data_IF_052302602848
#
_entry.id   IF_052302602848
#
_cell.length_a   1.000
_cell.length_b   1.000
_cell.length_c   1.000
_cell.angle_alpha   90.00
_cell.angle_beta   90.00
_cell.angle_gamma   90.00
#
_symmetry.space_group_name_H-M   'P 1'
#
loop_
_entity.id
_entity.type
_entity.pdbx_description
1 polymer ?
#
# COMPACT_ATOMS: atom_id res chain seq x y z
N UNK A 1 30.54 -34.31 -40.76
CA UNK A 1 29.09 -34.68 -39.57
C UNK A 1 29.48 -33.56 -38.59
N UNK A 2 28.86 -32.60 -38.62
CA UNK A 2 28.71 -31.16 -38.10
C UNK A 2 27.73 -30.18 -37.58
N UNK A 3 26.46 -30.47 -37.84
CA UNK A 3 25.58 -29.46 -38.31
C UNK A 3 23.73 -29.08 -37.82
N UNK A 4 23.68 -30.31 -37.03
CA UNK A 4 22.41 -30.74 -36.38
C UNK A 4 22.03 -30.38 -34.81
N UNK A 5 23.23 -30.39 -34.54
CA UNK A 5 23.69 -29.59 -32.95
C UNK A 5 23.55 -28.31 -32.62
N UNK A 6 23.61 -27.54 -33.60
CA UNK A 6 23.70 -25.82 -33.27
C UNK A 6 22.14 -25.04 -33.49
N UNK A 7 21.90 -25.99 -34.47
CA UNK A 7 20.01 -25.13 -34.86
C UNK A 7 19.31 -25.15 -34.12
N UNK A 8 19.24 -27.01 -32.92
CA UNK A 8 18.52 -27.09 -31.80
C UNK A 8 18.33 -26.25 -30.53
N UNK A 9 19.98 -26.11 -30.45
CA UNK A 9 20.35 -25.27 -29.25
C UNK A 9 19.83 -24.24 -29.18
N UNK A 10 19.95 -23.34 -30.43
CA UNK A 10 19.44 -21.97 -31.20
C UNK A 10 18.02 -21.98 -30.51
N UNK A 11 17.91 -23.01 -31.33
CA UNK A 11 16.12 -22.64 -30.93
C UNK A 11 15.68 -23.11 -29.54
N UNK A 12 15.96 -23.81 -28.41
CA UNK A 12 15.71 -23.83 -27.41
C UNK A 12 16.03 -22.83 -26.46
N UNK A 13 17.17 -21.79 -26.62
CA UNK A 13 17.73 -20.60 -25.87
C UNK A 13 16.61 -19.70 -26.43
N UNK A 14 16.60 -19.68 -27.38
CA UNK A 14 15.39 -18.17 -28.17
C UNK A 14 14.11 -18.49 -27.50
N UNK A 15 13.38 -19.80 -27.49
CA UNK A 15 12.41 -20.09 -26.66
C UNK A 15 12.13 -19.78 -24.84
N UNK A 16 13.56 -20.09 -24.45
CA UNK A 16 13.60 -19.78 -22.72
C UNK A 16 13.59 -18.26 -22.94
N UNK A 17 14.07 -17.22 -23.60
CA UNK A 17 14.27 -15.99 -23.81
C UNK A 17 12.98 -15.38 -24.08
N UNK A 18 12.30 -15.87 -24.93
CA UNK A 18 10.80 -15.55 -25.27
C UNK A 18 10.08 -15.61 -23.70
N UNK A 19 10.20 -16.64 -23.42
CA UNK A 19 9.69 -17.37 -22.00
C UNK A 19 9.70 -16.10 -20.76
N UNK A 20 11.18 -15.71 -20.47
CA UNK A 20 11.37 -15.38 -19.78
C UNK A 20 10.55 -13.39 -19.93
N UNK A 21 10.83 -12.73 -20.96
CA UNK A 21 9.97 -11.86 -21.97
C UNK A 21 8.53 -11.65 -21.16
N UNK A 22 7.69 -13.00 -21.25
CA UNK A 22 6.48 -12.83 -21.22
C UNK A 22 6.33 -13.22 -19.70
N UNK A 23 6.95 -14.20 -18.68
CA UNK A 23 6.98 -13.71 -17.63
C UNK A 23 6.89 -12.03 -16.73
N UNK A 24 8.10 -11.21 -17.50
CA UNK A 24 8.33 -9.65 -16.54
C UNK A 24 7.02 -8.83 -17.78
N UNK A 25 6.24 -9.10 -18.54
CA UNK A 25 5.04 -8.67 -19.30
C UNK A 25 3.75 -8.82 -18.67
N UNK A 26 3.44 -7.32 -18.71
CA UNK A 26 1.93 -7.05 -17.96
C UNK A 26 1.53 -6.93 -16.34
N UNK A 27 2.56 -6.04 -15.70
CA UNK A 27 1.71 -5.49 -14.78
C UNK A 27 1.13 -4.13 -15.26
N UNK A 28 -0.37 -4.66 -16.14
CA UNK A 28 -1.28 -4.01 -17.09
C UNK A 28 -2.10 -3.06 -15.52
N UNK A 29 -1.59 -1.97 -15.46
CA UNK A 29 -2.71 -0.87 -14.68
C UNK A 29 -3.69 -1.81 -13.84
N UNK A 30 -3.75 -1.87 -12.71
CA UNK A 30 -4.93 -1.46 -11.69
C UNK A 30 -5.10 -0.36 -11.25
N UNK A 31 -3.45 0.33 -11.52
CA UNK A 31 -3.69 1.90 -10.81
C UNK A 31 -4.76 3.05 -11.59
N UNK A 32 -5.67 2.50 -12.25
CA UNK A 32 -6.62 3.41 -12.98
C UNK A 32 -7.88 3.06 -12.27
N UNK A 33 -8.10 1.98 -11.47
CA UNK A 33 -9.74 1.77 -10.65
C UNK A 33 -9.39 2.13 -9.25
N UNK A 34 -8.36 2.28 -8.58
CA UNK A 34 -8.31 2.98 -7.38
C UNK A 34 -7.72 4.73 -7.85
N UNK A 35 -8.45 5.24 -7.67
CA UNK A 35 -8.31 6.45 -8.02
C UNK A 35 -7.34 7.59 -7.42
N UNK A 36 -6.71 8.10 -8.15
CA UNK A 36 -5.46 8.87 -7.57
C UNK A 36 -5.04 9.25 -6.25
N UNK A 37 -6.46 9.83 -5.35
CA UNK A 37 -6.27 9.94 -4.06
C UNK A 37 -6.08 8.94 -2.86
N UNK A 38 -6.96 7.74 -3.63
CA UNK A 38 -6.61 6.75 -2.61
C UNK A 38 -5.42 6.00 -2.30
N UNK A 39 -4.57 6.10 -3.64
CA UNK A 39 -3.31 5.94 -3.40
C UNK A 39 -2.60 6.62 -2.46
N UNK A 40 -2.68 7.82 -2.82
CA UNK A 40 -1.93 9.18 -2.21
C UNK A 40 -1.83 9.01 -1.15
N UNK A 41 -3.37 8.67 -0.12
CA UNK A 41 -3.97 7.70 1.00
C UNK A 41 -2.91 7.06 1.67
N UNK A 42 -3.01 5.85 0.92
CA UNK A 42 -2.20 4.64 1.34
C UNK A 42 -1.05 5.19 1.44
N UNK A 43 -0.53 5.58 0.33
CA UNK A 43 1.03 5.98 0.41
C UNK A 43 1.40 7.01 1.92
N UNK A 44 0.65 7.60 2.08
CA UNK A 44 0.76 8.78 2.95
C UNK A 44 0.58 7.67 5.06
N UNK A 45 -0.65 7.05 4.67
CA UNK A 45 -0.50 6.14 5.82
C UNK A 45 1.11 5.00 5.89
N UNK A 46 1.53 4.61 4.90
CA UNK A 46 2.84 3.67 4.72
C UNK A 46 3.74 4.50 5.44
N UNK A 47 4.51 6.03 5.02
CA UNK A 47 5.23 6.96 5.94
C UNK A 47 5.02 7.32 7.00
N UNK A 48 3.49 7.23 7.42
CA UNK A 48 3.25 7.71 9.02
C UNK A 48 3.63 6.18 9.70
N UNK A 49 3.65 4.70 9.26
CA UNK A 49 3.52 3.75 10.44
C UNK A 49 5.41 3.81 10.40
N UNK A 50 6.02 4.47 8.94
CA UNK A 50 7.58 4.68 9.63
C UNK A 50 7.75 5.30 10.36
N UNK A 51 7.40 6.49 10.51
CA UNK A 51 7.69 7.42 11.88
C UNK A 51 7.01 7.18 12.34
N UNK A 52 5.91 6.52 13.29
CA UNK A 52 5.60 5.61 14.64
C UNK A 52 6.73 4.48 15.03
N UNK A 53 7.29 3.55 14.17
CA UNK A 53 8.13 2.77 14.32
C UNK A 53 9.67 3.17 14.26
N UNK A 54 9.91 4.41 14.16
CA UNK A 54 11.08 5.00 14.11
C UNK A 54 10.90 6.27 15.89
N UNK A 55 9.70 5.93 16.65
CA UNK A 55 9.44 6.31 17.55
C UNK A 55 9.24 8.00 17.35
N UNK A 56 8.73 8.69 16.51
CA UNK A 56 8.44 10.02 16.34
C UNK A 56 7.43 10.19 17.00
N UNK A 57 6.65 9.25 17.41
CA UNK A 57 5.12 9.45 17.89
C UNK A 57 4.52 9.21 19.28
N UNK A 58 5.42 8.70 20.31
CA UNK A 58 6.06 8.29 21.29
C UNK A 58 5.11 6.78 21.54
N UNK A 59 5.43 6.05 22.48
CA UNK A 59 6.02 4.78 22.91
C UNK A 59 3.89 4.73 22.87
N UNK A 60 2.68 5.02 23.35
CA UNK A 60 1.51 5.31 23.07
C UNK A 60 1.41 4.46 21.71
N UNK A 61 1.68 5.36 21.02
CA UNK A 61 1.67 5.08 19.37
C UNK A 61 2.02 2.86 19.13
N UNK A 62 2.31 2.77 20.08
CA UNK A 62 3.42 1.03 19.84
C UNK A 62 2.34 0.08 20.46
N UNK A 63 1.51 0.67 21.80
CA UNK A 63 1.10 0.24 22.51
C UNK A 63 0.11 -1.16 22.23
N UNK A 64 -0.15 -0.93 20.85
CA UNK A 64 -1.14 -1.70 20.20
C UNK A 64 -1.36 -1.10 18.99
N UNK A 65 -1.92 -2.66 18.06
CA UNK A 65 -1.79 -2.76 16.29
C UNK A 65 -3.24 -0.84 16.21
N UNK A 66 -4.34 -1.13 17.43
CA UNK A 66 -5.37 -0.03 17.37
C UNK A 66 -4.81 1.68 17.56
N UNK A 67 -3.38 1.21 18.43
CA UNK A 67 -3.20 2.76 18.74
C UNK A 67 -2.16 2.89 17.81
N UNK A 68 -1.46 2.21 17.11
CA UNK A 68 -0.63 2.42 16.08
C UNK A 68 -1.13 3.16 14.89
N UNK A 69 -2.85 2.50 14.44
CA UNK A 69 -3.59 2.42 13.78
C UNK A 69 -4.54 4.19 14.15
N UNK A 70 -4.86 4.48 15.40
CA UNK A 70 -4.98 5.85 15.49
C UNK A 70 -4.26 7.17 15.52
N UNK A 71 -2.52 6.56 15.86
CA UNK A 71 -1.61 7.57 15.69
C UNK A 71 -1.76 7.71 14.11
N UNK A 72 -1.42 6.75 13.24
CA UNK A 72 -1.60 7.01 11.76
C UNK A 72 -2.30 7.61 10.95
N UNK A 73 -3.59 7.48 11.83
CA UNK A 73 -4.47 8.53 10.85
C UNK A 73 -4.60 9.91 11.74
N UNK A 74 -4.34 10.29 12.73
CA UNK A 74 -3.34 11.71 13.17
C UNK A 74 -2.77 12.10 12.90
N UNK A 75 -1.88 10.70 11.52
CA UNK A 75 -0.20 11.61 11.36
C UNK A 75 -0.72 12.14 9.98
N UNK A 76 -1.62 10.94 9.45
CA UNK A 76 -2.22 11.28 7.81
C UNK A 76 -2.58 13.12 7.69
N UNK A 77 -3.90 13.06 8.72
CA UNK A 77 -4.27 14.56 9.12
C UNK A 77 -4.95 14.51 10.28
N UNK A 78 -4.51 15.32 11.12
CA UNK A 78 -4.86 15.56 12.91
C UNK A 78 -6.30 16.66 12.89
N UNK A 79 -6.53 17.14 12.17
CA UNK A 79 -7.79 17.60 11.64
C UNK A 79 -8.80 16.77 11.11
N UNK A 80 -8.40 16.11 10.63
CA UNK A 80 -9.52 15.01 10.05
C UNK A 80 -9.87 14.08 11.18
N UNK A 81 -8.59 13.62 11.49
CA UNK A 81 -8.57 12.39 12.81
C UNK A 81 -9.59 12.96 13.43
N UNK A 82 -9.34 14.37 14.47
CA UNK A 82 -10.06 14.78 15.80
C UNK A 82 -11.51 15.13 15.00
N UNK A 83 -12.16 15.56 13.80
CA UNK A 83 -13.00 15.50 13.38
C UNK A 83 -14.01 13.94 13.03
N UNK A 84 -13.76 13.20 12.92
CA UNK A 84 -14.07 11.93 12.72
C UNK A 84 -14.58 10.77 13.89
N UNK A 85 -13.09 10.94 14.53
CA UNK A 85 -12.50 9.91 15.77
C UNK A 85 -12.05 10.27 17.15
N UNK A 86 -11.99 11.85 16.85
CA UNK A 86 -11.27 12.50 18.72
C UNK A 86 -11.80 12.41 19.68
N UNK A 87 -13.33 12.11 19.41
CA UNK A 87 -14.18 12.32 20.60
C UNK A 87 -14.63 10.53 21.03
N UNK A 88 -14.37 9.75 19.45
CA UNK A 88 -14.21 7.73 19.85
C UNK A 88 -12.99 7.58 18.73
N UNK A 89 -12.51 7.05 19.60
CA UNK A 89 -10.96 7.03 18.97
C UNK A 89 -11.29 5.15 18.47
N UNK A 90 -10.73 4.82 17.29
CA UNK A 90 -10.78 3.39 17.25
C UNK A 90 -10.64 2.44 18.22
N UNK A 91 -11.56 1.58 18.10
CA UNK A 91 -11.10 0.28 19.21
C UNK A 91 -11.05 -0.91 18.48
N UNK A 92 -10.04 -1.93 19.41
CA UNK A 92 -9.50 -3.03 18.95
C UNK A 92 -11.08 -4.13 18.38
N UNK A 93 -10.54 -4.56 17.17
CA UNK A 93 -11.37 -5.10 16.33
C UNK A 93 -12.34 -4.73 15.95
N UNK A 94 -12.38 -3.40 15.85
CA UNK A 94 -13.64 -2.26 15.09
C UNK A 94 -13.03 -2.10 13.81
N UNK A 95 -13.89 -2.48 12.99
CA UNK A 95 -13.99 -2.42 11.37
C UNK A 95 -15.15 -1.08 10.77
N UNK A 96 -15.10 0.25 11.01
CA UNK A 96 -15.59 1.24 10.54
C UNK A 96 -15.94 1.93 9.44
N UNK A 97 -16.52 1.28 8.13
CA UNK A 97 -16.34 1.71 6.95
C UNK A 97 -16.77 3.19 7.10
N UNK A 98 -18.10 3.43 8.15
CA UNK A 98 -18.67 4.15 7.88
C UNK A 98 -18.09 5.82 7.71
N UNK A 99 -17.29 5.80 9.00
CA UNK A 99 -16.30 7.36 9.54
C UNK A 99 -14.82 7.20 8.79
N UNK A 100 -14.41 5.61 7.91
CA UNK A 100 -13.41 5.92 7.59
C UNK A 100 -13.47 6.54 6.06
N UNK A 101 -14.97 6.38 5.44
CA UNK A 101 -15.04 7.02 4.49
C UNK A 101 -15.12 8.11 4.49
N UNK A 102 -16.11 9.06 5.32
CA UNK A 102 -15.91 10.21 6.30
C UNK A 102 -14.10 11.17 6.35
N UNK A 103 -13.70 10.19 6.91
CA UNK A 103 -11.98 10.65 7.16
C UNK A 103 -11.16 10.91 5.75
N UNK A 104 -11.37 10.23 4.65
CA UNK A 104 -11.30 10.05 3.13
C UNK A 104 -11.49 11.42 2.87
N UNK A 105 -12.81 11.47 2.70
CA UNK A 105 -13.59 12.72 2.31
C UNK A 105 -13.45 14.22 3.07
N UNK A 106 -13.17 14.01 4.21
CA UNK A 106 -12.06 15.78 4.91
C UNK A 106 -10.92 15.64 4.04
N UNK A 107 -10.10 14.39 3.61
CA UNK A 107 -8.78 14.64 3.66
C UNK A 107 -8.54 15.41 2.10
N UNK A 108 -9.14 14.98 1.64
CA UNK A 108 -9.50 15.27 -0.34
C UNK A 108 -10.99 16.50 -0.84
N UNK A 109 -11.18 17.25 0.77
CA UNK A 109 -12.16 18.29 0.40
C UNK A 109 -11.18 19.98 0.77
#
# INVERSE_FOLDING_TARGET
MASSASASTLAVLLLFSLCLAFAHGTSIAVDHLMGGSDREIADRKVRCYQDIDNGLWGDACKASEIDKENCALACISSTCYNSVYGGDPLEEGEIDLRRGRQFKACIQG
#
